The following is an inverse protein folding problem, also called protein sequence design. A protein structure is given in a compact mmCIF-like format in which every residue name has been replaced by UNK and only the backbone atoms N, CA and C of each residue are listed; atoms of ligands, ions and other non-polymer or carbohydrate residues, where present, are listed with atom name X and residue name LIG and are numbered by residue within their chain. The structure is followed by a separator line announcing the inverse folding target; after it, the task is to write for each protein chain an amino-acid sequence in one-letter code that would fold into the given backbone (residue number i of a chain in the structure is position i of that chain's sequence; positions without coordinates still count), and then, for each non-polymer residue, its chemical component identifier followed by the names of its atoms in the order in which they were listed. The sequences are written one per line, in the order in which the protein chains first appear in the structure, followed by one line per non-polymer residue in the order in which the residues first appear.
data_IF_940745228066
#
_entry.id   IF_940745228066
#
_cell.length_a   1.000
_cell.length_b   1.000
_cell.length_c   1.000
_cell.angle_alpha   90.00
_cell.angle_beta   90.00
_cell.angle_gamma   90.00
#
_symmetry.space_group_name_H-M   'P 1'
#
loop_
_entity.id
_entity.type
_entity.pdbx_description
1 polymer ?
#
# COMPACT_ATOMS: atom_id res chain seq x y z
N UNK A 1 -6.06 7.63 13.64
CA UNK A 1 -6.81 6.44 13.16
C UNK A 1 -6.29 5.94 11.62
N UNK A 2 -6.75 4.84 11.81
CA UNK A 2 -6.25 4.06 10.37
C UNK A 2 -7.55 3.93 9.14
N UNK A 3 -6.78 4.30 7.56
CA UNK A 3 -7.59 3.67 7.03
C UNK A 3 -7.65 3.08 6.05
N UNK A 4 -8.41 2.38 5.72
CA UNK A 4 -7.74 1.34 4.44
C UNK A 4 -8.61 1.90 3.24
N UNK A 5 -7.93 1.50 2.08
CA UNK A 5 -8.29 2.29 0.95
C UNK A 5 -7.87 0.95 -0.07
N UNK A 6 -9.78 1.04 -0.52
CA UNK A 6 -9.84 -0.35 -1.89
C UNK A 6 -9.37 0.37 -2.98
N UNK A 7 -8.24 -0.37 -3.91
CA UNK A 7 -8.37 0.83 -5.38
C UNK A 7 -9.04 -0.63 -6.01
N UNK A 8 -8.82 -0.83 -7.93
CA UNK A 8 -8.83 -1.40 -8.39
C UNK A 8 -8.25 -2.59 -8.75
N UNK A 9 -6.98 -2.66 -8.78
CA UNK A 9 -6.06 -3.35 -9.00
C UNK A 9 -6.38 -5.34 -8.45
N UNK A 10 -5.42 -5.81 -9.04
CA UNK A 10 -5.47 -7.13 -8.96
C UNK A 10 -5.33 -7.70 -7.11
N UNK A 11 -5.97 -8.26 -6.38
CA UNK A 11 -5.71 -8.88 -5.09
C UNK A 11 -6.24 -10.36 -5.03
N UNK A 12 -5.71 -10.76 -3.49
CA UNK A 12 -5.59 -12.20 -3.25
C UNK A 12 -6.27 -12.10 -1.93
N UNK A 13 -8.12 -12.23 -2.10
CA UNK A 13 -8.54 -12.07 -0.43
C UNK A 13 -8.26 -12.93 0.29
N UNK A 14 -7.83 -14.05 0.06
CA UNK A 14 -7.85 -15.35 0.82
C UNK A 14 -6.40 -14.99 1.84
N UNK A 15 -5.06 -14.06 1.26
CA UNK A 15 -4.18 -13.60 1.75
C UNK A 15 -3.99 -12.16 2.09
N UNK A 16 -5.28 -11.35 2.27
CA UNK A 16 -5.49 -10.75 3.01
C UNK A 16 -5.55 -11.06 4.60
N UNK A 17 -4.42 -9.97 5.33
CA UNK A 17 -4.66 -10.07 6.46
C UNK A 17 -5.22 -9.12 7.73
N UNK A 18 -4.79 -7.99 6.68
CA UNK A 18 -5.61 -6.54 7.71
C UNK A 18 -6.65 -6.25 7.08
N UNK A 19 -7.69 -5.92 8.66
CA UNK A 19 -9.08 -5.85 8.41
C UNK A 19 -9.29 -4.93 9.14
N UNK A 20 -10.58 -3.89 8.81
CA UNK A 20 -10.69 -2.33 9.72
C UNK A 20 -11.30 -3.49 10.61
N UNK A 21 -11.31 -2.32 12.01
CA UNK A 21 -11.83 -2.20 12.78
C UNK A 21 -13.27 -1.25 12.95
N UNK A 22 -13.65 -1.48 14.26
CA UNK A 22 -14.81 -0.32 14.63
C UNK A 22 -14.35 1.07 14.24
N UNK A 23 -13.31 1.41 14.52
CA UNK A 23 -12.85 3.22 14.40
C UNK A 23 -12.10 3.19 13.35
N UNK A 24 -11.85 2.39 12.08
CA UNK A 24 -11.80 2.55 11.08
C UNK A 24 -12.49 3.24 9.68
N UNK A 25 -11.69 3.74 8.91
CA UNK A 25 -12.64 4.18 8.22
C UNK A 25 -12.18 3.23 6.30
N UNK A 26 -13.36 3.20 5.98
CA UNK A 26 -12.98 2.30 4.88
C UNK A 26 -13.38 3.39 3.56
N UNK A 27 -12.18 3.69 2.69
CA UNK A 27 -12.52 4.02 1.61
C UNK A 27 -12.43 3.32 -0.17
N UNK A 28 -13.32 2.99 -0.55
CA UNK A 28 -13.06 2.29 -2.16
C UNK A 28 -12.98 3.67 -2.96
N UNK A 29 -11.48 3.92 -3.60
CA UNK A 29 -11.42 4.25 -5.15
C UNK A 29 -12.42 3.29 -6.24
N UNK A 30 -13.36 4.26 -7.11
CA UNK A 30 -13.90 3.35 -8.09
C UNK A 30 -14.17 1.75 -7.65
N UNK A 31 -14.01 0.71 -9.03
CA UNK A 31 -13.68 -0.31 -8.40
C UNK A 31 -13.20 -1.12 -7.66
N UNK A 32 -13.07 -0.38 -6.85
CA UNK A 32 -12.06 -1.09 -5.28
C UNK A 32 -13.42 -1.29 -4.65
N UNK A 33 -14.36 -1.03 -4.62
CA UNK A 33 -15.68 -1.02 -3.99
C UNK A 33 -15.48 -2.73 -4.40
N UNK A 34 -15.35 -3.43 -5.35
CA UNK A 34 -15.41 -4.46 -5.60
C UNK A 34 -14.82 -5.88 -4.49
N UNK A 35 -13.03 -4.85 -4.60
CA UNK A 35 -12.36 -5.38 -3.77
C UNK A 35 -12.45 -5.57 -2.40
N UNK A 36 -13.25 -4.33 -1.79
CA UNK A 36 -13.58 -4.69 -0.30
C UNK A 36 -15.11 -5.36 -0.46
N UNK A 37 -15.71 -5.98 -0.65
CA UNK A 37 -16.74 -7.12 -0.55
C UNK A 37 -15.95 -8.21 -1.64
N UNK A 38 -14.98 -8.30 -1.97
CA UNK A 38 -14.22 -9.70 -2.09
C UNK A 38 -13.77 -9.87 -0.71
N UNK A 39 -13.33 -8.73 0.17
CA UNK A 39 -12.72 -9.29 1.25
C UNK A 39 -13.49 -9.23 2.42
N UNK A 40 -15.39 -9.05 2.31
CA UNK A 40 -16.09 -8.86 3.27
C UNK A 40 -16.35 -7.68 4.18
N UNK A 41 -15.18 -6.53 3.56
CA UNK A 41 -15.20 -5.30 4.18
C UNK A 41 -16.34 -4.18 3.75
N UNK A 42 -17.04 -3.64 4.82
CA UNK A 42 -18.37 -2.44 4.30
C UNK A 42 -17.26 -1.44 4.32
N UNK A 43 -17.98 -1.00 2.99
CA UNK A 43 -17.15 0.68 2.51
C UNK A 43 -18.30 2.04 3.38
N UNK A 44 -17.27 2.47 4.17
CA UNK A 44 -18.33 3.76 4.39
C UNK A 44 -17.96 5.34 3.56
N UNK A 45 -17.28 4.98 2.88
CA UNK A 45 -16.99 6.27 1.39
C UNK A 45 -16.54 5.65 0.44
N UNK A 46 -17.53 6.00 -1.20
CA UNK A 46 -16.66 5.87 -2.16
C UNK A 46 -16.65 6.50 -3.04
N UNK A 47 -15.05 6.86 -3.50
CA UNK A 47 -14.92 8.31 -4.41
C UNK A 47 -14.41 7.60 -5.58
N UNK A 48 -14.85 8.71 -6.89
CA UNK A 48 -13.96 8.31 -8.13
C UNK A 48 -15.55 8.99 -9.06
N UNK A 49 -14.70 8.89 -10.25
CA UNK A 49 -15.92 9.17 -11.34
C UNK A 49 -16.48 8.38 -11.78
N UNK A 50 -16.84 6.66 -11.05
CA UNK A 50 -17.54 5.64 -10.86
C UNK A 50 -17.64 4.99 -13.01
N UNK A 51 -16.69 5.07 -13.47
CA UNK A 51 -17.21 4.67 -14.91
C UNK A 51 -16.85 3.59 -14.98
N UNK A 52 -15.42 2.47 -14.12
CA UNK A 52 -15.58 1.41 -13.72
C UNK A 52 -16.34 0.49 -12.78
N UNK A 53 -17.03 1.53 -12.06
CA UNK A 53 -17.88 0.84 -10.99
C UNK A 53 -18.40 0.41 -12.09
N UNK A 54 -19.80 1.15 -13.09
CA UNK A 54 -20.92 1.04 -13.29
C UNK A 54 -20.53 0.34 -14.40
N UNK A 55 -19.14 0.20 -15.19
CA UNK A 55 -19.20 -0.58 -16.12
C UNK A 55 -19.11 -2.59 -15.30
N UNK A 56 -18.91 -2.60 -14.05
CA UNK A 56 -18.78 -3.65 -13.30
C UNK A 56 -20.10 -3.80 -12.60
N UNK A 57 -20.95 -3.15 -12.08
CA UNK A 57 -21.81 -3.28 -10.86
C UNK A 57 -23.01 -2.97 -12.59
N UNK A 58 -23.18 -2.67 -13.60
CA UNK A 58 -23.76 -2.40 -14.35
C UNK A 58 -25.13 -1.28 -13.71
N UNK A 59 -25.14 -0.42 -12.46
CA UNK A 59 -25.37 0.65 -12.22
C UNK A 59 -25.03 1.53 -11.78
N UNK A 60 -25.38 2.52 -11.91
CA UNK A 60 -24.23 3.76 -10.48
C UNK A 60 -24.92 3.66 -9.31
N UNK A 61 -23.64 3.94 -8.29
CA UNK A 61 -23.22 4.15 -7.17
C UNK A 61 -24.44 4.06 -6.01
N UNK A 62 -25.29 5.05 -6.57
CA UNK A 62 -26.58 5.36 -5.53
C UNK A 62 -27.72 4.05 -5.77
N UNK A 63 -27.71 3.62 -6.61
CA UNK A 63 -28.82 2.22 -6.94
C UNK A 63 -27.83 1.27 -6.20
N UNK A 64 -27.11 0.84 -5.62
CA UNK A 64 -26.49 -0.14 -5.61
C UNK A 64 -25.91 -0.16 -3.66
N UNK A 65 -25.50 1.41 -3.52
CA UNK A 65 -25.02 0.90 -2.33
C UNK A 65 -25.87 1.62 -0.86
N UNK A 66 -25.98 1.44 -0.22
CA UNK A 66 -26.70 1.53 0.98
C UNK A 66 -26.41 3.26 1.64
N UNK A 67 -27.98 3.64 1.86
CA UNK A 67 -27.71 5.54 2.20
C UNK A 67 -26.61 5.74 3.21
N UNK A 68 -25.95 4.67 3.79
CA UNK A 68 -25.10 5.27 5.14
C UNK A 68 -23.70 4.97 4.30
N UNK A 69 -23.22 4.89 3.28
CA UNK A 69 -21.99 5.43 2.31
C UNK A 69 -22.18 6.59 1.61
N UNK A 70 -21.32 7.89 2.23
CA UNK A 70 -20.99 8.62 1.35
C UNK A 70 -20.23 8.20 0.05
N UNK A 71 -20.62 9.05 -0.69
CA UNK A 71 -20.52 9.05 -2.09
C UNK A 71 -19.51 10.49 -2.89
N UNK A 72 -18.18 10.53 -3.29
CA UNK A 72 -17.95 11.34 -3.20
C UNK A 72 -17.20 11.60 -4.86
N UNK A 73 -18.38 12.36 -5.46
CA UNK A 73 -17.98 12.64 -7.25
C UNK A 73 -17.20 13.19 -7.51
N UNK A 74 -16.02 12.71 -8.67
CA UNK A 74 -14.85 13.70 -9.02
C UNK A 74 -15.36 13.36 -10.48
N UNK A 75 -14.87 14.79 -11.23
CA UNK A 75 -15.09 14.61 -12.43
C UNK A 75 -13.66 14.08 -12.86
N UNK A 76 -13.82 13.01 -14.28
CA UNK A 76 -12.39 12.11 -15.11
C UNK A 76 -11.69 12.69 -15.74
N UNK A 77 -11.77 14.49 -16.43
CA UNK A 77 -11.01 15.46 -15.71
C UNK A 77 -10.29 16.02 -14.61
N UNK A 78 -9.04 14.94 -14.00
CA UNK A 78 -8.77 15.58 -12.72
C UNK A 78 -6.95 15.28 -12.99
N UNK A 79 -6.34 16.10 -11.97
CA UNK A 79 -4.92 16.11 -12.01
C UNK A 79 -4.29 14.86 -11.28
N UNK A 80 -5.51 14.40 -10.49
CA UNK A 80 -5.34 13.16 -9.58
C UNK A 80 -5.45 11.41 -9.51
N UNK A 81 -5.13 11.20 -9.40
CA UNK A 81 -5.59 9.38 -9.76
C UNK A 81 -6.72 9.48 -8.62
N UNK A 82 -7.60 8.31 -8.61
CA UNK A 82 -8.72 7.69 -7.87
C UNK A 82 -7.88 7.46 -6.69
N UNK A 83 -7.03 6.77 -6.20
CA UNK A 83 -6.16 6.42 -5.14
C UNK A 83 -5.44 7.42 -4.59
N UNK A 84 -4.90 8.39 -5.14
CA UNK A 84 -4.58 9.61 -4.65
C UNK A 84 -5.51 10.08 -4.02
N UNK A 85 -6.83 10.71 -4.76
CA UNK A 85 -8.07 11.18 -4.19
C UNK A 85 -8.34 10.93 -2.94
N UNK A 86 -8.52 9.15 -2.56
CA UNK A 86 -8.46 8.29 -1.45
C UNK A 86 -7.68 8.67 -0.63
N UNK A 87 -6.47 8.72 -0.80
CA UNK A 87 -5.68 8.95 -0.02
C UNK A 87 -5.43 10.18 0.39
N UNK A 88 -6.16 11.50 -0.03
CA UNK A 88 -5.73 12.26 0.55
C UNK A 88 -7.54 13.22 1.24
N UNK A 89 -8.83 12.36 1.46
CA UNK A 89 -9.87 12.15 1.82
C UNK A 89 -9.03 10.85 3.09
N UNK A 90 -8.52 10.57 3.26
CA UNK A 90 -8.15 9.51 4.54
C UNK A 90 -7.45 10.75 5.22
N UNK A 91 -6.84 11.32 4.53
CA UNK A 91 -5.61 12.68 5.44
C UNK A 91 -6.76 13.81 5.83
N UNK A 92 -7.52 14.52 5.28
CA UNK A 92 -8.87 15.30 5.47
C UNK A 92 -9.30 14.62 6.64
N UNK A 93 -10.17 13.26 6.86
CA UNK A 93 -10.25 12.75 7.54
C UNK A 93 -9.43 12.53 8.90
N UNK A 94 -8.39 12.70 9.09
CA UNK A 94 -7.50 12.81 10.16
C UNK A 94 -6.55 11.24 10.20
N UNK A 95 -6.65 10.46 9.22
CA UNK A 95 -6.08 9.48 8.73
C UNK A 95 -4.56 9.44 9.15
N UNK A 96 -3.78 8.67 9.84
CA UNK A 96 -1.87 8.72 10.46
C UNK A 96 -1.38 7.28 10.26
N UNK A 97 -2.46 6.49 9.91
CA UNK A 97 -1.79 5.40 9.23
C UNK A 97 -2.76 5.03 8.01
N UNK A 98 -2.25 4.05 7.04
CA UNK A 98 -2.84 4.29 5.89
C UNK A 98 -2.87 2.39 5.04
N UNK A 99 -3.84 1.79 5.02
CA UNK A 99 -3.40 0.80 3.85
C UNK A 99 -4.08 0.44 2.26
N UNK A 100 -3.48 0.49 2.19
CA UNK A 100 -4.18 0.87 0.49
C UNK A 100 -3.84 -0.89 -0.08
N UNK A 101 -4.97 -1.52 -0.19
CA UNK A 101 -5.70 -2.75 -0.67
C UNK A 101 -5.82 -2.85 -2.52
N UNK A 102 -5.30 -3.81 -3.12
CA UNK A 102 -5.07 -3.87 -4.41
C UNK A 102 -4.30 -2.30 -5.09
N UNK A 103 -3.49 -1.83 -4.58
CA UNK A 103 -2.62 -1.10 -5.30
C UNK A 103 -1.35 -1.08 -6.01
N UNK A 104 -0.85 -2.15 -6.03
CA UNK A 104 -0.21 -3.76 -6.31
C UNK A 104 -0.43 -4.26 -7.67
N UNK A 105 0.27 -4.73 -8.72
CA UNK A 105 -0.23 -5.59 -10.06
C UNK A 105 -1.80 -4.70 -11.16
N UNK A 106 -1.71 -5.70 -12.20
CA UNK A 106 -2.29 -5.13 -13.46
C UNK A 106 -1.28 -4.01 -13.55
N UNK A 107 -1.63 -2.87 -14.19
CA UNK A 107 -1.13 -2.05 -14.71
C UNK A 107 -0.07 -1.31 -14.20
N UNK A 108 1.28 -1.67 -14.67
CA UNK A 108 2.43 -1.12 -14.00
C UNK A 108 2.91 0.32 -13.93
N UNK A 109 2.34 1.22 -14.56
CA UNK A 109 1.63 2.86 -14.55
C UNK A 109 1.27 3.07 -13.10
N UNK A 110 0.41 2.80 -12.95
CA UNK A 110 -0.33 2.77 -11.51
C UNK A 110 0.46 1.70 -10.18
N UNK A 111 0.82 0.80 -10.39
CA UNK A 111 1.61 0.45 -9.51
C UNK A 111 3.05 1.10 -8.97
N UNK A 112 3.83 1.80 -10.16
CA UNK A 112 4.69 2.51 -9.83
C UNK A 112 4.22 4.06 -9.32
N UNK A 113 2.80 4.47 -9.73
CA UNK A 113 2.85 5.89 -9.26
C UNK A 113 2.09 5.47 -7.19
N UNK A 114 1.36 4.53 -7.24
CA UNK A 114 0.84 4.23 -6.18
C UNK A 114 2.07 3.68 -5.10
N UNK A 115 3.67 2.94 -5.40
CA UNK A 115 4.73 3.55 -4.54
C UNK A 115 5.09 5.19 -4.54
N UNK A 116 5.12 5.92 -5.06
CA UNK A 116 5.45 7.31 -5.14
C UNK A 116 4.42 7.63 -3.81
N UNK A 117 3.12 6.99 -3.70
CA UNK A 117 2.43 7.68 -2.69
C UNK A 117 2.86 7.10 -1.56
N UNK A 118 3.84 6.15 -1.31
CA UNK A 118 4.87 5.73 0.22
C UNK A 118 5.38 7.08 0.51
N UNK A 119 6.49 7.27 -0.40
CA UNK A 119 7.50 8.09 -0.16
C UNK A 119 6.97 9.62 0.06
N UNK A 120 6.04 9.76 -0.04
CA UNK A 120 5.41 11.27 -0.29
C UNK A 120 4.19 11.38 1.13
N UNK A 121 3.84 10.15 1.46
CA UNK A 121 2.96 9.48 3.25
C UNK A 121 4.12 10.05 4.17
N UNK A 122 5.09 9.38 3.58
CA UNK A 122 6.59 8.92 4.66
C UNK A 122 7.06 10.22 4.80
N UNK A 123 7.31 11.31 3.87
CA UNK A 123 7.79 12.62 4.56
C UNK A 123 6.86 13.90 5.35
N UNK A 124 5.02 12.99 4.85
CA UNK A 124 4.51 13.58 6.61
C UNK A 124 4.55 12.94 7.42
N UNK A 125 5.25 12.14 7.98
CA UNK A 125 5.35 11.20 8.62
C UNK A 125 4.29 10.47 8.87
N UNK A 126 3.44 9.86 7.68
CA UNK A 126 2.18 9.14 7.77
C UNK A 126 2.78 7.63 7.86
N UNK A 127 2.34 7.02 8.44
CA UNK A 127 2.51 5.57 7.71
C UNK A 127 1.35 5.21 7.05
N UNK A 128 2.28 4.26 6.14
CA UNK A 128 1.33 3.49 5.23
C UNK A 128 2.05 2.62 4.27
N UNK A 129 1.05 1.36 4.44
CA UNK A 129 1.35 0.08 3.54
C UNK A 129 0.62 -0.09 2.69
N UNK A 130 0.94 -0.94 1.16
CA UNK A 130 0.46 -1.22 -0.14
C UNK A 130 0.64 -2.85 -0.02
N UNK A 131 -0.74 -3.34 -0.05
CA UNK A 131 -0.64 -4.56 -0.34
C UNK A 131 -2.25 -5.66 -1.28
N UNK A 132 -1.72 -6.44 -1.62
CA UNK A 132 -2.85 -7.34 -2.81
C UNK A 132 -2.46 -8.36 -2.16
N UNK A 133 -2.27 -8.86 -0.75
CA UNK A 133 -2.33 -10.66 -0.26
C UNK A 133 -1.02 -11.27 -1.03
N UNK A 134 -0.87 -11.32 -2.26
CA UNK A 134 0.63 -11.53 -2.50
C UNK A 134 1.85 -10.60 -2.37
N UNK A 135 1.79 -9.63 -2.48
CA UNK A 135 3.19 -9.13 -1.60
C UNK A 135 2.55 -7.50 -1.07
N UNK A 136 3.08 -7.01 -0.40
CA UNK A 136 3.39 -6.02 0.57
C UNK A 136 4.32 -4.98 0.46
N UNK A 137 3.90 -3.61 0.18
CA UNK A 137 5.07 -2.65 0.33
C UNK A 137 4.99 -1.49 1.02
N UNK A 138 6.33 -1.05 1.71
CA UNK A 138 6.60 -0.13 2.62
C UNK A 138 7.54 0.78 2.19
N UNK A 139 7.75 2.43 2.99
CA UNK A 139 8.85 2.90 2.22
C UNK A 139 9.26 3.65 3.93
N UNK A 140 10.29 3.85 4.15
CA UNK A 140 11.34 4.29 4.86
C UNK A 140 12.40 4.95 4.85
N UNK A 141 12.64 6.05 5.47
CA UNK A 141 13.94 7.07 5.05
C UNK A 141 14.67 7.31 6.20
N UNK A 142 16.11 7.41 6.26
CA UNK A 142 16.99 7.42 7.10
C UNK A 142 16.40 6.60 8.64
N UNK A 143 15.75 5.49 8.68
CA UNK A 143 15.36 5.54 10.30
C UNK A 143 15.62 3.85 10.09
N UNK A 144 15.48 3.39 11.18
CA UNK A 144 15.19 2.15 11.49
C UNK A 144 13.72 1.37 11.59
N UNK A 145 13.47 0.27 11.08
CA UNK A 145 12.24 -0.41 10.94
C UNK A 145 12.18 -1.62 11.52
N UNK A 146 11.52 -2.22 12.21
CA UNK A 146 11.47 -3.24 13.03
C UNK A 146 10.42 -4.39 11.89
N UNK A 147 11.16 -5.31 11.35
CA UNK A 147 9.58 -5.93 10.79
C UNK A 147 9.03 -7.58 11.42
N UNK A 148 8.12 -8.30 11.90
CA UNK A 148 7.98 -9.18 12.33
C UNK A 148 7.84 -9.92 11.43
N UNK A 149 8.14 -11.19 11.98
CA UNK A 149 8.12 -12.59 10.51
C UNK A 149 7.00 -12.94 10.66
N UNK A 150 6.44 -12.78 9.09
CA UNK A 150 5.19 -12.83 8.66
C UNK A 150 4.73 -13.98 7.13
N UNK A 151 3.59 -14.02 7.15
CA UNK A 151 3.40 -15.49 5.68
C UNK A 151 3.93 -14.96 4.57
N UNK A 152 4.40 -13.44 4.60
CA UNK A 152 5.56 -13.37 3.62
C UNK A 152 6.48 -14.17 3.82
N UNK A 153 7.28 -14.58 2.46
CA UNK A 153 8.74 -15.46 2.77
C UNK A 153 9.68 -14.44 2.29
N UNK A 154 9.98 -13.94 1.34
CA UNK A 154 10.81 -12.92 0.35
C UNK A 154 10.55 -11.55 1.28
N UNK A 155 11.80 -11.06 1.71
CA UNK A 155 11.74 -9.80 2.48
C UNK A 155 13.21 -8.61 1.22
N UNK A 156 12.33 -8.22 0.31
CA UNK A 156 13.41 -7.19 -0.40
C UNK A 156 13.36 -5.87 -0.16
N UNK A 157 14.51 -5.19 -0.17
CA UNK A 157 15.20 -3.90 0.07
C UNK A 157 15.55 -3.55 -1.32
N UNK A 158 14.75 -2.23 -1.56
CA UNK A 158 15.11 -1.42 -3.28
C UNK A 158 15.48 -0.24 -2.71
N UNK A 159 16.56 0.46 -3.22
CA UNK A 159 16.96 2.03 -2.66
C UNK A 159 16.10 2.53 -3.88
N UNK A 160 15.16 3.65 -3.16
CA UNK A 160 14.23 4.74 -4.26
C UNK A 160 15.23 6.21 -4.32
N UNK A 161 16.16 6.21 -3.95
CA UNK A 161 17.09 6.88 -4.06
C UNK A 161 18.54 6.33 -5.14
N UNK A 162 18.71 7.24 -5.92
CA UNK A 162 19.95 7.11 -6.52
C UNK A 162 20.95 5.95 -6.13
N UNK A 163 21.55 6.81 -5.18
CA UNK A 163 22.47 5.98 -3.61
C UNK A 163 22.01 6.19 -2.16
N UNK A 164 21.56 5.14 -1.50
CA UNK A 164 21.28 4.69 -0.24
C UNK A 164 22.74 4.47 0.69
N UNK A 165 22.67 5.05 1.71
CA UNK A 165 24.29 4.81 2.39
C UNK A 165 23.56 4.14 3.85
N UNK A 166 24.55 3.32 4.35
CA UNK A 166 24.37 3.05 5.56
C UNK A 166 23.46 1.96 6.29
N UNK A 167 22.88 1.10 4.98
CA UNK A 167 22.02 0.57 5.12
C UNK A 167 22.65 -0.96 5.83
N UNK A 168 21.89 -1.46 7.07
CA UNK A 168 22.39 -2.60 7.76
C UNK A 168 20.81 -3.53 7.70
N UNK A 169 21.05 -4.97 8.12
CA UNK A 169 19.77 -5.61 7.63
C UNK A 169 20.19 -6.92 8.53
N UNK A 170 19.63 -7.07 9.87
CA UNK A 170 20.16 -8.12 10.86
C UNK A 170 18.70 -8.93 11.32
N UNK A 171 18.59 -10.09 11.26
CA UNK A 171 17.83 -11.58 11.58
C UNK A 171 17.25 -11.90 10.18
N UNK A 172 18.15 -11.49 9.21
CA UNK A 172 17.86 -12.11 7.36
C UNK A 172 18.76 -13.45 7.42
N UNK A 173 18.75 -14.15 6.36
CA UNK A 173 19.54 -15.01 5.83
C UNK A 173 21.21 -14.39 4.81
N UNK A 174 20.60 -13.44 4.65
CA UNK A 174 21.29 -12.49 3.88
C UNK A 174 21.87 -10.52 4.80
N UNK A 175 22.91 -10.96 5.85
CA UNK A 175 22.46 -10.08 6.86
C UNK A 175 23.51 -8.75 5.73
N UNK A 176 22.74 -7.68 5.80
CA UNK A 176 24.00 -6.76 5.19
C UNK A 176 24.52 -5.55 6.71
N UNK A 177 25.76 -4.81 6.36
CA UNK A 177 26.17 -4.28 7.43
C UNK A 177 27.10 -2.89 6.88
N UNK A 178 25.91 -1.56 7.28
CA UNK A 178 26.73 -0.36 6.50
C UNK A 178 26.70 -0.29 4.95
N UNK A 179 25.77 -0.98 4.44
CA UNK A 179 26.28 -1.30 3.12
C UNK A 179 26.00 0.39 2.15
N UNK A 180 25.97 -0.19 1.16
CA UNK A 180 25.63 1.02 0.22
C UNK A 180 24.64 0.39 -1.25
N UNK A 181 23.52 1.20 -1.03
CA UNK A 181 22.45 0.19 -2.08
C UNK A 181 22.51 1.49 -3.04
N UNK A 182 22.25 1.11 -4.41
CA UNK A 182 21.92 1.74 -5.80
C UNK A 182 21.03 1.44 -6.25
N UNK A 183 19.88 2.94 -6.47
CA UNK A 183 18.71 2.58 -7.49
C UNK A 183 19.30 1.46 -8.90
N UNK A 184 19.81 1.64 -9.26
CA UNK A 184 20.68 1.06 -10.71
C UNK A 184 21.10 0.22 -10.66
N UNK A 185 21.60 -0.66 -9.13
CA UNK A 185 21.92 -2.09 -8.95
C UNK A 185 21.44 -2.47 -7.67
N UNK A 186 20.39 -3.11 -7.77
CA UNK A 186 19.22 -3.85 -7.09
C UNK A 186 19.75 -5.24 -6.48
N UNK A 187 20.69 -4.87 -5.20
CA UNK A 187 21.03 -6.72 -5.18
C UNK A 187 20.20 -7.25 -3.65
N UNK A 188 19.65 -6.20 -2.78
CA UNK A 188 19.26 -6.79 -1.58
C UNK A 188 17.46 -7.26 -1.62
N UNK A 189 17.81 -8.26 -2.48
CA UNK A 189 16.35 -9.26 -3.23
C UNK A 189 16.24 -10.14 -2.39
N UNK A 190 14.94 -10.84 -2.10
CA UNK A 190 14.53 -12.52 -2.39
C UNK A 190 15.48 -12.90 -1.16
N UNK A 191 15.29 -12.10 0.46
CA UNK A 191 16.32 -12.18 1.51
C UNK A 191 14.81 -12.57 2.22
N UNK A 192 15.29 -13.70 3.59
CA UNK A 192 14.48 -14.38 3.93
C UNK A 192 14.71 -14.07 5.63
N UNK A 193 13.66 -13.57 6.51
CA UNK A 193 13.60 -13.42 7.90
C UNK A 193 13.86 -14.84 8.77
N UNK A 194 14.94 -14.72 8.98
CA UNK A 194 15.12 -16.24 9.83
C UNK A 194 14.98 -16.51 11.02
N UNK A 195 14.71 -15.63 11.93
CA UNK A 195 14.23 -15.91 13.39
C UNK A 195 13.16 -14.97 13.46
N UNK A 196 12.29 -13.84 14.51
CA UNK A 196 10.62 -13.55 14.63
C UNK A 196 10.85 -12.42 13.82
N UNK A 197 11.46 -11.70 14.08
CA UNK A 197 12.11 -10.07 13.23
C UNK A 197 12.98 -10.32 12.36
N UNK A 198 13.26 -9.02 11.74
CA UNK A 198 14.29 -8.65 10.96
C UNK A 198 14.51 -7.15 11.48
N UNK A 199 15.68 -6.38 11.62
CA UNK A 199 15.84 -5.20 12.02
C UNK A 199 16.71 -4.22 10.85
N UNK A 200 16.07 -3.58 10.03
CA UNK A 200 16.07 -2.78 8.62
C UNK A 200 16.80 -1.38 9.40
N UNK A 201 18.21 -0.96 9.04
CA UNK A 201 18.37 0.48 9.26
C UNK A 201 18.97 0.78 8.27
N UNK A 202 18.55 2.34 7.88
CA UNK A 202 19.16 3.26 6.73
C UNK A 202 19.55 4.56 7.59
N UNK A 203 20.66 4.77 7.21
CA UNK A 203 21.79 6.58 7.91
C UNK A 203 21.14 7.16 6.92
N UNK A 204 20.83 7.04 5.72
CA UNK A 204 20.88 8.39 4.52
C UNK A 204 20.32 8.05 3.02
N UNK A 205 19.14 8.38 3.06
CA UNK A 205 18.05 8.13 2.04
C UNK A 205 17.06 7.45 2.01
N UNK A 206 16.33 6.96 1.25
CA UNK A 206 15.10 6.12 1.25
C UNK A 206 14.84 4.79 0.42
N UNK A 207 14.35 3.77 1.31
CA UNK A 207 14.01 2.04 0.65
C UNK A 207 13.08 2.24 0.22
N UNK A 208 12.37 1.22 -0.53
CA UNK A 208 10.96 0.44 -0.25
C UNK A 208 11.39 -0.68 -0.14
N UNK A 209 10.69 -1.04 0.82
CA UNK A 209 10.53 -2.48 2.21
C UNK A 209 9.27 -3.51 1.38
N UNK A 210 9.95 -4.62 0.48
CA UNK A 210 8.68 -5.63 0.08
C UNK A 210 8.90 -6.55 0.49
N UNK A 211 7.73 -7.33 1.41
CA UNK A 211 7.86 -8.53 1.62
C UNK A 211 6.91 -9.04 0.24
N UNK A 212 6.82 -10.66 0.25
CA UNK A 212 6.20 -11.27 -0.88
C UNK A 212 6.18 -12.98 -0.47
N UNK A 213 5.71 -13.00 -1.01
CA UNK A 213 5.39 -14.81 -1.13
C UNK A 213 5.10 -15.52 -2.73
N UNK A 214 5.65 -16.71 -2.77
CA UNK A 214 5.03 -17.44 -3.80
C UNK A 214 3.29 -17.81 -3.38
N UNK A 215 2.71 -17.91 -4.98
CA UNK A 215 1.25 -18.38 -4.89
C UNK A 215 1.08 -19.80 -5.34
#
# INVERSE_FOLDING_TARGET
MKAFIFTGGVIYPEYITEHPTGDDIVIAADSGYQNARATGTNVSVLCGDFDSFTAREGRPPEDVLPSSVEIIRVPAEKDATDTQLAVSLALDKGADDIVIIGGLGGRLDHTLSNLGILEHLAEKNIYATILDGQSRARYIHSTSYLIARSPYRYLSILASDKVVKGVSVDGCKYPLKNARLCRGFQYAVSNEITGNCALISVKKGGIFLIESRDL
#
